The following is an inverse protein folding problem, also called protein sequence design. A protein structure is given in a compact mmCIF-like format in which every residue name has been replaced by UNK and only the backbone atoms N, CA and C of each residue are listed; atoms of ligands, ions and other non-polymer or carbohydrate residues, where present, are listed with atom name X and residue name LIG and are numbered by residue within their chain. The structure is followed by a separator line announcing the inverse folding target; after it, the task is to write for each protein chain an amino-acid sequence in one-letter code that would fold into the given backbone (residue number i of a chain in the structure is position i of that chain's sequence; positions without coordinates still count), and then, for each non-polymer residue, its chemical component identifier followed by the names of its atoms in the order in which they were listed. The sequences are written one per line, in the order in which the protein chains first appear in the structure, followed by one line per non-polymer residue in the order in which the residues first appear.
data_IF_427610472313
#
_entry.id   IF_427610472313
#
_cell.length_a   1.000
_cell.length_b   1.000
_cell.length_c   1.000
_cell.angle_alpha   90.00
_cell.angle_beta   90.00
_cell.angle_gamma   90.00
#
_symmetry.space_group_name_H-M   'P 1'
#
loop_
_entity.id
_entity.type
_entity.pdbx_description
1 polymer ?
#
# COMPACT_ATOMS: atom_id res chain seq x y z
N UNK A 1 9.78 15.87 6.37
CA UNK A 1 8.74 14.80 7.14
C UNK A 1 7.93 14.73 5.53
N UNK A 2 7.74 13.95 4.91
CA UNK A 2 6.99 13.78 3.52
C UNK A 2 5.26 13.32 4.04
N UNK A 3 4.11 14.02 3.23
CA UNK A 3 3.01 13.90 3.65
C UNK A 3 2.08 12.55 2.57
N UNK A 4 1.34 11.44 3.43
CA UNK A 4 1.35 10.46 2.85
C UNK A 4 -0.46 10.13 3.55
N UNK A 5 -1.02 9.25 2.97
CA UNK A 5 -2.40 8.83 3.09
C UNK A 5 -1.98 6.69 2.78
N UNK A 6 -2.82 6.73 4.25
CA UNK A 6 -3.21 5.12 4.02
C UNK A 6 -4.50 4.77 3.17
N UNK A 7 -4.60 4.00 2.26
CA UNK A 7 -5.96 3.55 1.60
C UNK A 7 -6.72 2.02 1.43
N UNK A 8 -7.72 2.16 1.78
CA UNK A 8 -8.39 0.62 1.57
C UNK A 8 -9.83 0.39 0.48
N UNK A 9 -10.59 -0.30 0.57
CA UNK A 9 -11.81 -0.50 0.15
C UNK A 9 -12.92 0.91 0.84
N UNK A 10 -12.23 1.32 1.66
CA UNK A 10 -13.23 2.45 1.91
C UNK A 10 -13.28 3.84 1.25
N UNK A 11 -12.18 3.97 0.78
CA UNK A 11 -11.96 5.52 -0.37
C UNK A 11 -12.35 4.79 -1.39
N UNK A 12 -13.25 4.62 -1.59
CA UNK A 12 -14.41 4.01 -3.20
C UNK A 12 -14.30 4.64 -4.45
N UNK A 13 -13.63 6.04 -4.22
CA UNK A 13 -13.63 7.14 -5.29
C UNK A 13 -12.53 8.23 -5.32
N UNK A 14 -11.75 7.80 -6.41
CA UNK A 14 -10.26 9.00 -6.01
C UNK A 14 -10.07 9.42 -7.76
N UNK A 15 -10.34 10.59 -7.81
CA UNK A 15 -9.82 11.18 -8.93
C UNK A 15 -8.30 11.69 -8.77
N UNK A 16 -7.32 10.63 -9.01
CA UNK A 16 -6.16 10.45 -9.41
C UNK A 16 -5.48 11.99 -9.97
N UNK A 17 -5.77 12.62 -11.33
CA UNK A 17 -5.75 13.81 -11.40
C UNK A 17 -5.44 14.79 -10.53
N UNK A 18 -5.97 14.70 -9.77
CA UNK A 18 -5.84 16.05 -8.52
C UNK A 18 -4.87 14.96 -7.54
N UNK A 19 -5.64 13.74 -7.17
CA UNK A 19 -4.95 13.44 -5.18
C UNK A 19 -3.74 13.13 -5.06
N UNK A 20 -2.75 12.88 -6.60
CA UNK A 20 -1.41 12.49 -6.68
C UNK A 20 -0.49 13.69 -6.52
N UNK A 21 -0.93 15.16 -6.75
CA UNK A 21 -0.33 16.38 -6.49
C UNK A 21 0.03 16.50 -4.85
N UNK A 22 -0.85 15.96 -4.13
CA UNK A 22 -0.57 16.30 -2.79
C UNK A 22 0.25 15.15 -2.06
N UNK A 23 0.03 13.63 -2.64
CA UNK A 23 0.03 12.40 -1.97
C UNK A 23 1.59 12.18 -2.28
N UNK A 24 2.77 12.20 -1.32
CA UNK A 24 4.20 11.77 -1.86
C UNK A 24 4.20 10.07 -1.39
N UNK A 25 3.63 10.02 -0.60
CA UNK A 25 3.73 8.14 -0.16
C UNK A 25 2.38 7.72 -0.11
N UNK A 26 2.10 6.42 0.04
CA UNK A 26 1.02 5.54 0.41
C UNK A 26 1.18 4.64 1.34
N UNK A 27 0.20 3.69 1.90
CA UNK A 27 -0.09 2.41 2.51
C UNK A 27 -1.02 2.19 1.69
N UNK A 28 -1.14 0.94 1.18
CA UNK A 28 -2.56 0.34 1.09
C UNK A 28 -2.65 -1.09 1.95
N UNK A 29 -4.42 -1.25 1.79
CA UNK A 29 -4.51 -2.52 2.42
C UNK A 29 -4.43 -3.39 1.33
N UNK A 30 -3.17 -4.61 2.01
CA UNK A 30 -3.26 -5.68 0.90
C UNK A 30 -4.31 -6.54 1.06
N UNK A 31 -4.45 -7.54 2.18
CA UNK A 31 -5.91 -8.23 2.24
C UNK A 31 -6.94 -7.79 3.57
N UNK A 32 -7.76 -8.27 2.86
CA UNK A 32 -8.91 -8.46 4.29
C UNK A 32 -9.26 -9.46 5.11
N UNK A 33 -9.70 -9.29 6.59
CA UNK A 33 -9.87 -10.48 7.34
C UNK A 33 -10.31 -11.95 6.67
N UNK A 34 -10.33 -11.85 5.55
CA UNK A 34 -10.48 -13.19 5.14
C UNK A 34 -9.53 -13.59 4.09
N UNK A 35 -8.33 -12.47 4.34
CA UNK A 35 -7.39 -13.24 3.47
C UNK A 35 -7.00 -12.83 2.02
N UNK A 36 -8.59 -12.67 1.53
CA UNK A 36 -8.38 -12.34 0.38
C UNK A 36 -7.76 -10.79 -0.02
N UNK A 37 -7.50 -10.53 -0.96
CA UNK A 37 -7.17 -9.03 -1.58
C UNK A 37 -7.85 -7.95 -1.36
N UNK A 38 -8.16 -6.82 -1.10
CA UNK A 38 -8.80 -5.69 -0.64
C UNK A 38 -8.81 -5.20 -1.67
N UNK A 39 -10.61 -4.94 -1.59
CA UNK A 39 -11.19 -5.22 -3.24
C UNK A 39 -10.99 -3.98 -4.37
N UNK A 40 -10.20 -2.96 -3.44
CA UNK A 40 -9.37 -1.75 -4.89
C UNK A 40 -8.00 -2.02 -5.12
N UNK A 41 -7.57 -2.88 -3.87
CA UNK A 41 -5.72 -2.74 -3.92
C UNK A 41 -5.21 -3.02 -5.32
N UNK A 42 -5.72 -3.87 -6.03
CA UNK A 42 -5.46 -3.80 -7.84
C UNK A 42 -5.42 -2.53 -8.20
N UNK A 43 -6.33 -1.73 -7.75
CA UNK A 43 -6.63 -0.10 -8.95
C UNK A 43 -5.64 0.81 -8.00
N UNK A 44 -5.71 0.63 -7.18
CA UNK A 44 -5.05 1.93 -6.18
C UNK A 44 -3.21 1.15 -6.21
N UNK A 45 -2.97 0.58 -6.27
CA UNK A 45 -1.84 -0.13 -6.76
C UNK A 45 -0.92 0.43 -8.42
N UNK A 46 -1.96 -0.06 -9.06
CA UNK A 46 -1.70 0.59 -10.57
C UNK A 46 -2.16 2.05 -10.81
N UNK A 47 -3.07 2.64 -9.70
CA UNK A 47 -2.89 4.09 -9.95
C UNK A 47 -1.52 4.87 -8.83
N UNK A 48 -1.05 4.30 -8.16
CA UNK A 48 -0.17 4.62 -7.38
C UNK A 48 1.39 4.81 -8.09
N UNK A 49 1.20 3.40 -9.32
CA UNK A 49 2.57 3.36 -10.04
C UNK A 49 2.40 3.75 -11.59
N UNK A 50 1.28 4.26 -11.67
CA UNK A 50 1.05 5.27 -13.07
C UNK A 50 1.43 6.61 -12.36
N UNK A 51 1.09 7.14 -11.40
CA UNK A 51 1.33 8.91 -10.89
C UNK A 51 2.59 8.34 -10.23
N UNK A 52 3.71 7.71 -9.95
CA UNK A 52 4.82 7.86 -9.30
C UNK A 52 4.68 8.14 -8.21
N UNK A 53 3.79 7.53 -7.42
CA UNK A 53 3.56 7.37 -5.92
C UNK A 53 4.22 6.18 -5.12
N UNK A 54 4.91 6.42 -4.38
CA UNK A 54 5.93 5.43 -3.89
C UNK A 54 5.08 4.89 -2.78
N UNK A 55 4.53 3.40 -2.69
CA UNK A 55 4.29 2.61 -2.06
C UNK A 55 4.17 1.50 -1.35
N UNK A 56 4.01 1.57 -0.06
CA UNK A 56 4.08 0.23 0.69
C UNK A 56 2.74 -0.38 0.91
N UNK A 57 2.68 -1.04 2.03
CA UNK A 57 1.34 -1.94 2.05
C UNK A 57 1.58 -2.98 3.87
N UNK A 58 -0.11 -2.54 4.05
CA UNK A 58 -0.73 -2.84 5.02
C UNK A 58 -1.15 -4.51 5.39
N UNK A 59 -1.34 -5.17 6.51
CA UNK A 59 -2.27 -6.59 6.25
C UNK A 59 -2.27 -5.54 8.09
N UNK A 60 -3.95 -5.82 8.72
CA UNK A 60 -4.65 -5.46 9.73
C UNK A 60 -4.88 -7.13 9.96
N UNK A 61 -4.18 -7.34 11.48
CA UNK A 61 -3.52 -8.55 12.14
C UNK A 61 -4.96 -9.14 12.71
N UNK A 62 -5.66 -10.23 12.50
CA UNK A 62 -6.79 -11.00 13.39
C UNK A 62 -6.06 -12.05 14.36
N UNK A 63 -4.90 -12.46 13.38
CA UNK A 63 -4.29 -14.20 14.30
C UNK A 63 -4.61 -14.03 15.26
N UNK A 64 -4.99 -15.07 15.63
CA UNK A 64 -5.28 -15.45 17.68
C UNK A 64 -4.05 -16.65 17.51
N UNK A 65 -3.86 -17.67 16.92
CA UNK A 65 -2.87 -18.88 16.78
C UNK A 65 -2.15 -18.49 15.58
N UNK A 66 -1.21 -19.15 15.50
CA UNK A 66 0.09 -19.12 14.65
C UNK A 66 -0.39 -20.00 13.06
N UNK A 67 -1.58 -20.87 12.90
CA UNK A 67 -2.32 -21.08 12.06
C UNK A 67 -2.71 -20.00 11.14
N UNK A 68 -3.20 -18.98 11.98
CA UNK A 68 -4.57 -18.01 11.66
C UNK A 68 -3.17 -17.36 10.64
N UNK A 69 -2.04 -17.00 11.36
CA UNK A 69 -0.58 -15.86 11.43
C UNK A 69 0.09 -16.63 9.70
N UNK A 70 -0.08 -17.48 10.01
CA UNK A 70 0.52 -18.23 8.73
C UNK A 70 -0.18 -17.84 7.73
N UNK A 71 -1.62 -18.06 7.71
CA UNK A 71 -2.52 -17.85 6.16
C UNK A 71 -2.66 -16.58 5.92
N UNK A 72 -2.58 -15.29 7.05
CA UNK A 72 -2.43 -13.74 6.98
C UNK A 72 -1.26 -13.46 6.26
N UNK A 73 -0.45 -13.75 6.77
CA UNK A 73 0.72 -13.47 5.56
C UNK A 73 0.72 -13.85 4.30
N UNK A 74 0.70 -15.55 4.39
CA UNK A 74 0.52 -16.10 3.12
C UNK A 74 -0.46 -15.93 1.72
N UNK A 75 -1.57 -15.30 2.39
CA UNK A 75 -2.25 -13.96 1.72
C UNK A 75 -2.04 -13.01 0.80
N UNK A 76 -0.74 -11.86 1.99
CA UNK A 76 0.13 -11.14 1.38
C UNK A 76 0.86 -11.30 0.70
N UNK A 77 1.81 -12.58 0.90
CA UNK A 77 2.57 -12.74 -0.06
C UNK A 77 2.44 -13.34 -1.16
N UNK A 78 1.26 -14.10 -1.39
CA UNK A 78 1.01 -14.28 -2.42
C UNK A 78 0.00 -13.18 -3.60
N UNK A 79 -0.23 -12.29 -3.00
CA UNK A 79 -0.68 -11.32 -3.77
C UNK A 79 0.08 -10.26 -4.37
N UNK A 80 1.57 -10.35 -3.48
CA UNK A 80 2.76 -9.06 -4.02
C UNK A 80 3.34 -9.90 -4.93
N UNK A 81 3.67 -11.22 -4.67
CA UNK A 81 4.61 -12.07 -4.94
C UNK A 81 4.55 -12.47 -7.20
N UNK A 82 3.92 -12.22 -7.20
CA UNK A 82 3.15 -12.17 -8.63
C UNK A 82 3.66 -10.72 -9.44
N UNK A 83 3.42 -9.83 -9.23
CA UNK A 83 2.90 -8.67 -10.11
C UNK A 83 3.56 -7.45 -9.12
N UNK A 84 4.15 -7.74 -7.86
CA UNK A 84 4.24 -5.92 -7.30
C UNK A 84 5.19 -6.00 -5.94
N UNK A 85 5.85 -7.22 -6.20
CA UNK A 85 7.14 -7.50 -5.39
C UNK A 85 8.02 -6.53 -5.50
N UNK A 86 8.65 -5.64 -6.82
CA UNK A 86 9.65 -4.67 -7.17
C UNK A 86 9.06 -3.51 -6.61
N UNK A 87 7.78 -3.27 -6.43
CA UNK A 87 6.94 -2.05 -6.22
C UNK A 87 6.85 -1.50 -4.18
N UNK A 88 6.77 -3.06 -4.04
CA UNK A 88 6.83 -3.14 -2.46
C UNK A 88 8.03 -3.46 -1.58
N UNK A 89 8.41 -2.21 -0.34
CA UNK A 89 9.35 -2.80 -0.15
C UNK A 89 9.43 -3.02 1.76
N UNK A 90 7.92 -2.48 2.31
CA UNK A 90 8.09 -2.70 3.37
C UNK A 90 6.39 -3.14 3.21
N UNK A 91 6.05 -4.07 4.11
CA UNK A 91 4.99 -5.00 4.90
C UNK A 91 4.83 -4.45 5.68
N UNK A 92 3.68 -3.68 6.50
CA UNK A 92 3.57 -3.18 7.73
C UNK A 92 2.40 -4.15 8.42
N UNK A 93 2.49 -5.16 9.46
CA UNK A 93 1.44 -5.99 10.20
C UNK A 93 1.19 -4.42 11.27
N UNK A 94 -0.48 -4.53 11.41
CA UNK A 94 -1.00 -3.23 11.91
C UNK A 94 -1.66 -4.09 12.90
N UNK A 95 -1.54 -3.55 13.99
CA UNK A 95 -1.18 -4.57 15.77
C UNK A 95 -2.22 -3.42 16.33
N UNK A 96 -3.62 -3.81 16.18
CA UNK A 96 -4.23 -2.46 16.97
C UNK A 96 -5.65 -3.15 17.43
N UNK A 97 -5.85 -4.56 17.12
CA UNK A 97 -7.24 -5.23 16.92
C UNK A 97 -7.53 -5.47 18.63
N UNK A 98 -8.97 -5.10 19.07
CA UNK A 98 -9.31 -5.92 20.34
C UNK A 98 -9.27 -7.07 20.95
N UNK A 99 -9.05 -7.96 20.06
CA UNK A 99 -9.08 -9.43 20.28
C UNK A 99 -7.81 -9.99 20.44
N UNK A 100 -6.74 -9.28 19.89
CA UNK A 100 -5.25 -9.10 20.76
C UNK A 100 -5.05 -8.91 21.95
N UNK A 101 -5.45 -7.73 22.50
CA UNK A 101 -5.59 -7.23 23.98
C UNK A 101 -6.05 -8.24 24.63
N UNK A 102 -6.45 -9.73 24.22
CA UNK A 102 -6.80 -10.57 25.06
C UNK A 102 -6.28 -11.99 25.19
N UNK A 103 -5.01 -11.91 24.30
CA UNK A 103 -4.03 -12.86 23.89
C UNK A 103 -2.82 -13.25 25.47
N UNK A 104 -2.68 -12.01 25.63
CA UNK A 104 -2.03 -11.42 26.63
C UNK A 104 -0.61 -11.67 26.07
N UNK A 105 0.33 -11.02 26.83
CA UNK A 105 1.85 -10.36 25.97
C UNK A 105 2.53 -11.63 25.36
N UNK A 106 2.89 -12.85 26.21
CA UNK A 106 3.57 -13.51 25.17
C UNK A 106 3.02 -13.83 24.18
N UNK A 107 2.33 -13.97 24.08
CA UNK A 107 1.72 -14.87 23.51
C UNK A 107 0.75 -13.95 21.93
N UNK A 108 0.82 -13.34 22.11
CA UNK A 108 0.65 -12.03 20.72
C UNK A 108 2.13 -11.41 20.38
N UNK A 109 3.03 -11.25 21.25
CA UNK A 109 4.77 -11.10 20.53
C UNK A 109 5.01 -11.81 19.86
N UNK A 110 4.77 -14.01 20.20
CA UNK A 110 4.86 -14.67 19.79
C UNK A 110 4.34 -14.70 18.43
N UNK A 111 3.03 -14.51 18.28
CA UNK A 111 2.59 -14.34 16.84
C UNK A 111 3.20 -12.99 15.79
N UNK A 112 3.30 -11.98 16.65
CA UNK A 112 4.30 -10.66 15.83
C UNK A 112 5.19 -11.03 15.27
N UNK A 113 5.95 -11.67 16.33
CA UNK A 113 7.51 -12.12 15.82
C UNK A 113 7.18 -13.37 14.66
N UNK A 114 6.68 -14.00 14.90
CA UNK A 114 6.14 -15.22 13.60
C UNK A 114 5.53 -14.66 12.11
N UNK A 115 5.10 -13.83 12.35
CA UNK A 115 4.73 -13.02 10.98
C UNK A 115 5.52 -11.94 10.55
N UNK A 116 6.17 -11.06 11.23
CA UNK A 116 7.61 -10.52 11.02
C UNK A 116 8.61 -11.66 10.46
N UNK A 117 9.09 -12.77 10.58
CA UNK A 117 10.00 -13.52 10.13
C UNK A 117 9.36 -14.01 8.81
N UNK A 118 8.09 -14.43 8.79
CA UNK A 118 7.91 -14.60 7.16
C UNK A 118 8.25 -13.60 6.35
N UNK A 119 7.42 -12.61 6.71
CA UNK A 119 7.97 -11.16 5.98
C UNK A 119 9.13 -11.36 5.46
N UNK A 120 10.34 -10.80 6.42
CA UNK A 120 11.43 -10.78 6.19
C UNK A 120 12.72 -12.43 5.28
N UNK A 121 12.18 -12.87 5.68
CA UNK A 121 12.46 -14.45 5.00
C UNK A 121 11.32 -14.37 3.51
N UNK A 122 10.45 -13.59 3.16
CA UNK A 122 9.61 -13.78 1.84
C UNK A 122 11.20 -12.39 1.30
N UNK A 123 11.83 -11.42 1.84
CA UNK A 123 12.45 -10.30 0.79
C UNK A 123 12.00 -9.24 1.49
N UNK A 124 11.02 -9.12 2.17
CA UNK A 124 10.46 -7.28 2.38
C UNK A 124 11.18 -6.95 3.91
N UNK A 125 10.93 -5.52 4.37
CA UNK A 125 11.27 -5.35 4.95
C UNK A 125 9.94 -5.33 6.38
N UNK A 126 9.97 -5.68 7.62
CA UNK A 126 9.20 -5.95 8.38
C UNK A 126 9.04 -4.41 9.14
N UNK A 127 7.32 -4.19 8.80
CA UNK A 127 6.69 -2.80 9.32
C UNK A 127 5.87 -3.16 10.46
N UNK A 128 5.79 -2.23 11.48
CA UNK A 128 5.12 -2.05 12.62
C UNK A 128 3.62 -1.29 12.71
N UNK A 129 2.86 -1.36 12.45
CA UNK A 129 1.79 -0.03 12.37
C UNK A 129 1.26 -0.52 14.01
N UNK A 130 1.16 0.34 14.92
CA UNK A 130 0.23 0.33 16.28
C UNK A 130 -0.08 1.77 16.56
N UNK A 131 -1.23 1.91 17.50
CA UNK A 131 -1.60 2.71 17.96
C UNK A 131 -0.84 3.17 19.38
N UNK A 132 -1.20 4.61 19.62
CA UNK A 132 0.02 5.06 20.48
C UNK A 132 -0.67 3.87 22.04
N UNK A 133 -2.01 4.54 22.31
CA UNK A 133 -2.66 3.29 23.75
C UNK A 133 -2.01 1.80 23.56
N UNK A 134 -2.31 1.61 22.62
CA UNK A 134 -2.19 0.03 22.26
C UNK A 134 -0.69 -0.21 22.78
N UNK A 135 0.13 0.57 22.05
CA UNK A 135 1.75 0.59 22.63
C UNK A 135 1.69 0.84 23.75
N UNK A 136 1.22 1.53 24.59
CA UNK A 136 1.39 2.30 26.14
C UNK A 136 0.90 1.36 26.77
N UNK A 137 -0.40 0.37 26.65
CA UNK A 137 -0.74 -0.53 27.78
C UNK A 137 -0.06 -2.37 27.39
N UNK A 138 1.05 -1.87 27.13
CA UNK A 138 2.31 -3.12 26.92
C UNK A 138 1.67 -4.43 26.77
N UNK A 139 0.59 -4.35 25.43
CA UNK A 139 0.03 -5.43 25.19
C UNK A 139 0.65 -6.51 24.23
N UNK A 140 2.19 -6.28 24.19
CA UNK A 140 2.88 -7.33 23.31
C UNK A 140 4.36 -6.84 23.81
N UNK A 141 5.56 -7.52 24.43
CA UNK A 141 7.18 -7.51 24.23
C UNK A 141 7.49 -6.35 23.62
N UNK A 142 7.69 -4.81 23.42
CA UNK A 142 8.39 -4.12 22.66
C UNK A 142 9.98 -4.64 22.88
N UNK A 143 10.87 -5.13 23.44
CA UNK A 143 12.23 -5.29 23.51
C UNK A 143 12.55 -6.61 22.52
N UNK A 144 11.13 -7.38 22.18
CA UNK A 144 11.23 -8.36 21.60
C UNK A 144 10.92 -8.39 20.24
N UNK A 145 10.44 -7.70 20.07
CA UNK A 145 9.66 -7.14 18.85
C UNK A 145 10.68 -6.22 18.04
N UNK A 146 11.22 -5.43 18.83
CA UNK A 146 12.57 -4.02 18.26
C UNK A 146 13.69 -4.51 18.15
N UNK A 147 13.90 -6.23 18.56
CA UNK A 147 15.31 -6.61 17.72
C UNK A 147 15.05 -7.47 16.28
N UNK A 148 13.54 -7.15 15.77
CA UNK A 148 13.61 -7.63 14.36
C UNK A 148 14.04 -6.27 13.98
N UNK A 149 14.36 -5.22 14.20
CA UNK A 149 14.08 -4.29 13.76
C UNK A 149 13.28 -3.45 12.71
N UNK A 150 11.86 -3.26 13.22
CA UNK A 150 10.58 -2.69 12.76
C UNK A 150 10.91 -1.68 11.87
N UNK A 151 9.87 -1.22 10.89
CA UNK A 151 10.02 0.28 10.38
C UNK A 151 8.40 0.67 11.49
N UNK A 152 8.72 1.36 12.14
CA UNK A 152 7.68 1.81 12.88
C UNK A 152 6.67 2.73 12.42
N UNK A 153 5.61 2.62 12.52
CA UNK A 153 4.43 3.79 11.84
C UNK A 153 3.41 3.40 12.89
N UNK A 154 2.96 4.78 13.54
CA UNK A 154 2.68 5.22 15.18
C UNK A 154 1.00 5.96 14.50
N UNK A 155 0.08 5.64 15.59
CA UNK A 155 -1.12 5.96 14.91
C UNK A 155 -1.28 7.00 16.74
N UNK A 156 -1.05 8.47 16.43
CA UNK A 156 -2.10 9.38 17.66
C UNK A 156 -2.60 10.52 16.91
N UNK A 157 -3.77 10.70 17.01
CA UNK A 157 -4.85 11.37 16.66
C UNK A 157 -5.00 12.93 17.77
N UNK A 158 -4.15 13.90 17.96
CA UNK A 158 -4.10 14.56 18.77
C UNK A 158 -5.34 15.69 18.48
N UNK A 159 -5.65 15.82 16.88
CA UNK A 159 -7.15 17.06 16.95
C UNK A 159 -8.06 16.17 16.42
N UNK A 160 -8.23 15.07 16.32
CA UNK A 160 -9.60 14.38 15.58
C UNK A 160 -10.83 14.98 16.74
N UNK A 161 -10.30 15.03 18.03
CA UNK A 161 -11.64 15.97 18.86
C UNK A 161 -12.02 16.96 18.64
N UNK A 162 -11.27 18.07 17.98
CA UNK A 162 -11.26 19.25 18.03
C UNK A 162 -11.96 19.49 15.94
N UNK A 163 -11.55 18.91 15.65
CA UNK A 163 -11.85 19.20 13.95
C UNK A 163 -12.86 17.51 13.33
N UNK A 164 -13.32 18.01 12.50
CA UNK A 164 -14.29 17.03 11.29
C UNK A 164 -13.23 17.25 10.02
N UNK A 165 -12.79 17.85 9.48
CA UNK A 165 -12.24 17.94 8.24
C UNK A 165 -10.31 18.50 8.64
N UNK A 166 -9.68 17.91 8.36
CA UNK A 166 -8.06 17.97 8.55
C UNK A 166 -7.17 18.04 7.20
N UNK A 167 -7.40 19.00 6.27
CA UNK A 167 -6.80 19.28 4.78
C UNK A 167 -5.16 18.76 4.72
N UNK A 168 -4.70 17.81 4.09
CA UNK A 168 -3.39 17.37 3.67
C UNK A 168 -2.64 18.60 3.48
N UNK A 169 -3.46 19.96 3.07
CA UNK A 169 -2.24 20.95 2.72
C UNK A 169 -1.68 21.42 4.32
N UNK A 170 -2.63 21.42 5.30
CA UNK A 170 -2.14 21.89 6.44
C UNK A 170 -1.28 21.63 7.25
N UNK A 171 -0.11 21.77 8.32
CA UNK A 171 0.53 21.67 8.72
C UNK A 171 0.70 20.26 9.51
N UNK A 172 1.44 19.28 9.78
CA UNK A 172 1.75 18.58 10.32
C UNK A 172 1.38 19.09 12.18
N UNK A 173 0.73 18.42 12.79
CA UNK A 173 0.32 18.98 13.92
C UNK A 173 1.80 18.90 15.08
N UNK A 174 2.70 19.62 15.69
CA UNK A 174 3.46 19.96 16.50
C UNK A 174 4.09 18.79 16.58
N UNK A 175 5.46 18.58 16.89
CA UNK A 175 6.39 17.07 17.10
C UNK A 175 6.18 16.87 18.10
N UNK A 176 5.98 17.90 19.34
CA UNK A 176 5.84 17.09 20.62
C UNK A 176 4.63 16.35 21.04
N UNK A 177 3.68 15.88 20.11
CA UNK A 177 2.05 15.21 19.74
C UNK A 177 2.80 14.03 19.03
N UNK A 178 3.68 14.12 18.20
CA UNK A 178 4.18 12.66 17.31
C UNK A 178 4.38 11.66 19.01
N UNK A 179 4.21 10.65 18.87
CA UNK A 179 4.30 9.42 19.95
C UNK A 179 5.93 9.10 20.08
N UNK A 180 6.50 9.10 18.87
CA UNK A 180 7.93 9.57 18.82
C UNK A 180 8.40 8.08 19.61
N UNK A 181 8.05 6.75 19.16
CA UNK A 181 8.21 5.54 19.11
C UNK A 181 9.61 5.06 18.99
N UNK A 182 10.37 4.17 19.48
CA UNK A 182 11.42 3.41 18.90
C UNK A 182 11.79 3.06 17.42
N UNK A 183 12.32 3.14 16.82
CA UNK A 183 12.43 3.11 14.76
C UNK A 183 11.16 3.73 14.25
N UNK A 184 10.48 4.28 14.97
CA UNK A 184 9.24 5.23 14.36
C UNK A 184 9.98 6.50 13.32
N UNK A 185 9.80 6.13 12.04
CA UNK A 185 9.34 6.77 10.76
C UNK A 185 8.14 7.59 9.88
N UNK A 186 6.78 6.92 10.17
CA UNK A 186 5.89 7.43 10.34
C UNK A 186 5.01 7.79 11.69
N UNK A 187 3.98 8.80 11.33
CA UNK A 187 2.90 9.19 12.32
C UNK A 187 1.63 9.31 11.53
N UNK A 188 0.55 8.37 11.58
CA UNK A 188 -0.42 8.88 11.32
C UNK A 188 -1.68 9.43 12.28
N UNK A 189 -1.48 10.83 12.21
CA UNK A 189 -1.81 12.32 12.91
C UNK A 189 -3.52 12.62 12.70
N UNK A 190 -4.18 11.61 11.74
CA UNK A 190 -5.65 12.14 11.38
C UNK A 190 -6.32 10.80 11.03
N UNK A 191 -7.34 10.20 11.90
CA UNK A 191 -8.37 9.83 10.43
C UNK A 191 -9.05 10.62 9.75
N UNK A 192 -9.69 12.18 9.77
CA UNK A 192 -10.24 12.83 9.57
C UNK A 192 -9.77 13.68 8.18
N UNK A 193 -8.63 13.34 7.72
CA UNK A 193 -7.93 13.82 6.37
C UNK A 193 -8.87 14.28 5.41
N UNK A 194 -8.74 15.17 4.84
CA UNK A 194 -9.13 15.37 3.32
C UNK A 194 -8.00 15.58 2.23
N UNK A 195 -8.11 15.22 1.05
CA UNK A 195 -7.36 15.50 0.09
C UNK A 195 -8.07 15.79 -1.44
N UNK A 196 -7.97 16.65 -1.83
CA UNK A 196 -8.32 16.91 -3.26
C UNK A 196 -8.66 15.84 -4.35
N UNK A 197 -9.43 15.55 -5.01
CA UNK A 197 -9.36 14.14 -5.68
C UNK A 197 -10.03 12.85 -4.73
N UNK A 198 -10.12 13.02 -3.39
CA UNK A 198 -10.53 11.34 -2.55
C UNK A 198 -12.02 11.93 -1.77
N UNK A 199 -12.99 11.88 -2.21
CA UNK A 199 -14.11 12.31 -1.76
C UNK A 199 -15.01 11.75 -0.86
N UNK A 200 -14.20 10.14 0.17
CA UNK A 200 -14.17 9.87 1.58
C UNK A 200 -13.19 10.53 2.38
N UNK A 201 -13.18 10.87 3.75
CA UNK A 201 -12.20 10.98 4.92
C UNK A 201 -10.99 9.80 4.48
N UNK A 202 -9.86 10.09 4.60
CA UNK A 202 -8.87 9.43 4.43
C UNK A 202 -8.02 9.93 5.62
N UNK A 203 -6.89 8.69 6.07
CA UNK A 203 -6.17 9.01 7.22
C UNK A 203 -4.48 9.60 6.65
N UNK A 204 -4.46 10.37 7.75
CA UNK A 204 -2.93 11.63 7.01
C UNK A 204 -2.16 10.92 7.59
N UNK A 205 -0.67 10.82 6.82
CA UNK A 205 0.46 10.49 7.82
C UNK A 205 1.42 11.18 7.17
N UNK A 206 2.60 11.52 8.67
CA UNK A 206 3.68 11.85 8.25
C UNK A 206 4.70 10.68 8.13
N UNK A 207 5.15 10.79 7.02
CA UNK A 207 6.84 10.23 7.14
C UNK A 207 7.84 10.86 6.88
N UNK A 208 9.22 10.36 8.09
CA UNK A 208 10.29 10.36 7.06
C UNK A 208 10.95 10.29 5.88
N UNK A 209 11.70 11.58 5.46
CA UNK A 209 11.81 11.21 3.66
C UNK A 209 12.98 9.73 3.41
N UNK A 210 13.47 9.50 4.43
CA UNK A 210 14.32 7.95 3.89
C UNK A 210 13.44 7.00 3.40
N UNK A 211 12.10 6.68 3.86
CA UNK A 211 11.42 6.06 3.65
C UNK A 211 11.70 5.93 1.70
N UNK A 212 11.52 6.96 1.43
CA UNK A 212 11.88 7.54 -0.39
C UNK A 212 12.99 6.41 -0.39
N UNK A 213 14.23 6.24 -0.55
CA UNK A 213 15.42 5.36 -0.45
C UNK A 213 14.81 3.97 -0.56
N UNK A 214 14.05 3.52 0.13
CA UNK A 214 13.48 2.20 -0.42
C UNK A 214 12.99 1.90 -1.73
N UNK A 215 12.53 3.34 -1.87
CA UNK A 215 11.64 2.77 -3.63
C UNK A 215 12.41 4.16 -4.50
N UNK A 216 13.49 3.26 -5.16
CA UNK A 216 14.08 3.78 -6.19
C UNK A 216 13.05 4.26 -6.98
N UNK A 217 13.34 5.50 -7.83
CA UNK A 217 12.18 5.59 -8.69
C UNK A 217 12.50 4.75 -10.19
N UNK A 218 11.46 3.93 -10.06
CA UNK A 218 11.86 3.64 -11.79
C UNK A 218 11.33 4.45 -12.65
N UNK A 219 11.83 5.25 -13.71
CA UNK A 219 11.61 5.82 -14.67
C UNK A 219 10.78 4.37 -15.89
N UNK A 220 9.61 4.56 -15.24
CA UNK A 220 8.58 3.52 -16.48
C UNK A 220 8.46 4.39 -17.88
N UNK A 221 8.76 3.68 -18.73
CA UNK A 221 9.10 3.98 -19.88
C UNK A 221 6.88 4.20 -20.15
N UNK A 222 6.07 4.84 -20.72
CA UNK A 222 5.27 4.57 -21.18
C UNK A 222 5.28 4.34 -22.82
N UNK A 223 4.43 3.79 -23.25
CA UNK A 223 3.96 3.69 -24.74
C UNK A 223 3.21 4.84 -24.99
N UNK A 224 4.04 5.56 -25.94
CA UNK A 224 3.56 6.74 -27.26
C UNK A 224 2.12 6.87 -27.09
N UNK A 225 1.27 7.58 -26.74
CA UNK A 225 0.10 7.53 -27.07
C UNK A 225 -0.44 7.92 -28.29
N UNK A 226 -0.28 7.61 -29.57
CA UNK A 226 -0.42 7.68 -30.90
C UNK A 226 -2.02 7.59 -31.12
N UNK A 227 -2.66 8.36 -32.14
CA UNK A 227 -4.43 8.51 -32.25
C UNK A 227 -4.99 6.93 -32.53
N UNK A 228 -5.01 5.67 -31.76
CA UNK A 228 -5.23 4.85 -32.65
C UNK A 228 -7.21 4.21 -31.99
N UNK A 229 -7.39 4.48 -33.38
CA UNK A 229 -9.16 4.49 -33.19
C UNK A 229 -9.79 3.14 -33.70
N UNK A 230 -8.87 2.33 -33.50
CA UNK A 230 -9.31 0.95 -33.08
C UNK A 230 -9.79 -0.22 -32.07
N UNK A 231 -9.95 -1.12 -32.34
CA UNK A 231 -10.53 -1.68 -30.75
C UNK A 231 -9.45 -3.29 -30.79
N UNK A 232 -8.16 -2.78 -30.97
CA UNK A 232 -7.36 -4.48 -30.73
C UNK A 232 -6.43 -3.49 -30.33
N UNK A 233 -6.20 -4.08 -29.05
CA UNK A 233 -5.00 -4.03 -28.21
C UNK A 233 -3.55 -3.82 -29.39
N UNK A 234 -3.79 -5.64 -29.63
CA UNK A 234 -2.34 -5.89 -30.86
C UNK A 234 -2.39 -5.18 -31.96
N UNK A 235 -3.31 -4.97 -32.59
CA UNK A 235 -3.50 -3.78 -33.81
C UNK A 235 -2.79 -2.30 -33.05
N UNK A 236 -2.77 -1.90 -32.53
CA UNK A 236 -2.29 -0.73 -31.44
C UNK A 236 -0.78 -0.76 -31.17
N UNK A 237 -0.78 -1.78 -30.70
CA UNK A 237 0.69 -2.60 -30.51
C UNK A 237 1.69 -2.52 -31.94
N UNK A 238 1.09 -2.96 -32.75
CA UNK A 238 1.81 -3.26 -33.45
C UNK A 238 1.72 -1.79 -35.06
N UNK A 239 0.94 -0.74 -35.02
CA UNK A 239 0.68 0.51 -35.50
C UNK A 239 1.78 1.69 -34.93
N UNK A 240 2.33 1.33 -33.26
CA UNK A 240 3.30 2.40 -32.81
C UNK A 240 4.52 1.37 -32.67
N UNK A 241 4.94 0.09 -33.86
CA UNK A 241 6.07 -0.19 -33.69
C UNK A 241 6.11 -1.10 -32.71
N UNK A 242 5.65 -1.59 -31.81
CA UNK A 242 6.05 -3.06 -31.05
C UNK A 242 5.28 -4.34 -31.44
N UNK A 243 5.72 -5.16 -30.39
CA UNK A 243 5.17 -6.37 -30.87
C UNK A 243 3.69 -6.92 -30.38
N UNK A 244 2.48 -7.27 -31.29
CA UNK A 244 1.52 -7.32 -30.94
C UNK A 244 1.43 -9.08 -30.19
N UNK A 245 2.24 -9.86 -30.36
CA UNK A 245 2.03 -11.14 -29.73
C UNK A 245 1.41 -11.37 -28.42
N UNK A 246 0.73 -12.51 -27.72
CA UNK A 246 0.05 -12.94 -26.90
C UNK A 246 1.14 -12.71 -25.35
N UNK A 247 2.76 -13.42 -26.06
CA UNK A 247 3.42 -13.32 -25.25
C UNK A 247 3.86 -11.59 -24.65
N UNK A 248 3.89 -11.04 -25.23
CA UNK A 248 4.43 -9.60 -25.21
C UNK A 248 3.37 -8.68 -24.60
N UNK A 249 2.02 -9.17 -24.79
CA UNK A 249 1.20 -8.70 -24.18
C UNK A 249 1.06 -8.71 -22.51
N UNK A 250 1.57 -10.46 -22.68
CA UNK A 250 1.27 -10.68 -20.84
C UNK A 250 2.96 -9.89 -20.40
N UNK A 251 3.85 -9.58 -20.90
CA UNK A 251 4.82 -9.32 -20.33
C UNK A 251 4.39 -7.55 -19.89
N UNK A 252 3.28 -7.11 -20.86
CA UNK A 252 2.75 -5.49 -20.72
C UNK A 252 1.75 -5.42 -19.35
N UNK A 253 0.82 -6.78 -19.37
CA UNK A 253 0.10 -7.11 -18.77
C UNK A 253 0.35 -7.08 -17.32
N UNK A 254 1.53 -7.97 -17.15
CA UNK A 254 2.31 -7.93 -15.29
C UNK A 254 2.80 -6.69 -15.10
N UNK A 255 3.58 -6.17 -15.79
CA UNK A 255 3.45 -4.24 -15.15
C UNK A 255 2.81 -3.29 -15.15
N UNK A 256 1.47 -3.84 -15.67
CA UNK A 256 0.19 -2.67 -15.53
C UNK A 256 -0.74 -3.17 -14.71
N UNK A 257 -0.34 -4.56 -13.83
CA UNK A 257 -1.37 -5.09 -12.44
C UNK A 257 -2.70 -6.03 -13.17
N UNK A 258 -2.46 -6.09 -14.25
CA UNK A 258 -3.49 -7.07 -14.70
C UNK A 258 -3.20 -8.82 -14.32
N UNK A 259 -3.37 -8.84 -13.55
CA UNK A 259 -3.45 -10.12 -13.24
C UNK A 259 -4.15 -11.87 -14.15
N UNK A 260 -3.35 -12.56 -14.16
CA UNK A 260 -3.65 -13.33 -14.76
C UNK A 260 -4.35 -13.45 -15.98
N UNK A 261 -3.44 -13.05 -16.78
CA UNK A 261 -3.28 -12.77 -18.08
C UNK A 261 -3.77 -13.92 -18.79
N UNK A 262 -4.72 -14.04 -19.58
CA UNK A 262 -5.00 -15.09 -20.51
C UNK A 262 -5.59 -14.49 -22.01
N UNK A 263 -5.23 -13.01 -22.39
CA UNK A 263 -5.91 -12.60 -23.60
C UNK A 263 -7.31 -12.16 -23.54
N UNK A 264 -8.51 -12.56 -22.16
CA UNK A 264 -9.45 -12.06 -22.69
C UNK A 264 -9.97 -10.90 -23.22
N UNK A 265 -11.10 -10.86 -23.68
CA UNK A 265 -11.92 -9.42 -23.72
C UNK A 265 -11.74 -8.43 -23.16
N UNK A 266 -12.18 -8.31 -22.17
CA UNK A 266 -11.68 -7.26 -21.25
C UNK A 266 -10.92 -7.03 -20.75
N UNK A 267 -9.38 -7.96 -21.00
CA UNK A 267 -8.01 -7.92 -20.26
C UNK A 267 -7.87 -6.97 -21.77
N UNK A 268 -7.72 -7.25 -22.70
CA UNK A 268 -7.54 -6.65 -23.76
C UNK A 268 -7.97 -5.19 -23.93
N UNK A 269 -9.25 -5.08 -23.80
CA UNK A 269 -9.74 -3.91 -23.68
C UNK A 269 -9.46 -2.63 -22.95
N UNK A 270 -9.26 -3.47 -21.60
CA UNK A 270 -8.59 -2.88 -20.12
C UNK A 270 -7.06 -2.32 -21.06
N UNK A 271 -6.65 -3.29 -21.35
CA UNK A 271 -5.01 -2.49 -21.76
C UNK A 271 -5.10 -1.55 -22.99
N UNK A 272 -6.12 -1.31 -23.73
CA UNK A 272 -6.21 -1.04 -24.53
C UNK A 272 -6.52 0.47 -24.29
N UNK A 273 -7.66 0.29 -23.31
CA UNK A 273 -7.76 1.86 -22.62
C UNK A 273 -6.45 2.45 -21.96
N UNK A 274 -6.02 1.83 -21.55
CA UNK A 274 -4.16 2.52 -20.62
C UNK A 274 -3.80 3.08 -21.88
N UNK A 275 -3.45 2.66 -23.01
CA UNK A 275 -2.73 2.96 -24.24
C UNK A 275 -3.24 3.92 -24.48
N UNK A 276 -4.87 4.40 -25.08
CA UNK A 276 -5.49 5.25 -25.65
C UNK A 276 -5.10 6.83 -24.36
N UNK A 277 -5.57 6.58 -23.45
CA UNK A 277 -4.94 7.05 -22.20
C UNK A 277 -3.53 7.58 -22.40
N UNK A 278 -2.51 6.91 -23.09
CA UNK A 278 -1.35 6.97 -22.89
C UNK A 278 -0.44 6.99 -21.17
N UNK A 279 -1.17 6.33 -20.80
CA UNK A 279 -0.94 5.57 -19.51
C UNK A 279 -0.40 4.10 -19.35
N UNK A 280 0.19 3.71 -20.48
CA UNK A 280 0.56 2.21 -20.22
C UNK A 280 1.62 2.19 -20.62
N UNK A 281 2.09 1.53 -19.36
CA UNK A 281 3.55 1.12 -18.97
C UNK A 281 4.50 0.07 -19.65
N UNK A 282 5.36 0.02 -20.65
CA UNK A 282 6.24 -0.60 -21.34
C UNK A 282 6.93 -1.86 -20.22
N UNK A 283 6.75 -3.02 -20.89
CA UNK A 283 7.11 -4.37 -19.82
C UNK A 283 9.23 -4.23 -19.68
#
# INVERSE_FOLDING_TARGET
MIKGVDLSAFQTDIDWDKAHKKIKYAILRATTKNNKPDALFYDRAASCKLYGIPYDVYKYMYATNQADAYEEIKGVLNLLLDVFKDNVSVIYLDVEDDSLRKLGSEKLTNLICYEANMIKEAGFKFGLYTGLSFWNEHNFNHDEVLKLQPIVWAARYPHDNKINCYPIEEDIPVGSLNPNLPNQIGWQYTSKGFVDGIKQKVDLNAFDESILSLHPKELYELFLNDVFNGESISKALESIGFDGSYEYRKKIAAVNGILGYKGTAEQNILMLNLLKAGILIKP
#
